data_IF_528151846024
#
_entry.id   IF_528151846024
#
_cell.length_a   1.000
_cell.length_b   1.000
_cell.length_c   1.000
_cell.angle_alpha   90.00
_cell.angle_beta   90.00
_cell.angle_gamma   90.00
#
_symmetry.space_group_name_H-M   'P 1'
#
loop_
_entity.id
_entity.type
_entity.pdbx_description
1 polymer ?
#
# COMPACT_ATOMS: atom_id res chain seq x y z
N UNK A 1 -0.01 -50.42 1.32
CA UNK A 1 0.16 -50.73 -0.07
C UNK A 1 0.64 -49.67 -0.57
N UNK A 2 1.64 -48.79 -1.14
CA UNK A 2 3.31 -48.97 -1.24
C UNK A 2 3.67 -48.09 -1.43
N UNK A 3 4.89 -47.93 -0.50
CA UNK A 3 5.95 -46.82 -0.08
C UNK A 3 7.08 -46.27 -1.01
N UNK A 4 7.30 -45.54 -1.83
CA UNK A 4 8.42 -45.20 -2.44
C UNK A 4 8.90 -43.70 -2.63
N UNK A 5 9.81 -43.43 -2.05
CA UNK A 5 11.13 -43.98 -1.95
C UNK A 5 11.95 -42.17 -2.53
N UNK A 6 12.84 -41.76 -1.53
CA UNK A 6 13.43 -40.61 -1.36
C UNK A 6 14.72 -41.25 -2.44
N UNK A 7 14.95 -40.34 -3.34
CA UNK A 7 16.65 -39.88 -3.96
C UNK A 7 16.80 -38.69 -3.93
N UNK A 8 17.57 -38.33 -2.93
CA UNK A 8 19.09 -37.79 -2.92
C UNK A 8 19.76 -36.93 -4.34
N UNK A 9 19.95 -36.26 -4.31
CA UNK A 9 20.78 -35.45 -5.20
C UNK A 9 21.96 -34.73 -4.93
N UNK A 10 23.46 -35.63 -4.36
CA UNK A 10 24.52 -34.62 -4.43
C UNK A 10 25.31 -33.69 -5.17
N UNK A 11 26.03 -32.30 -5.00
CA UNK A 11 27.14 -31.57 -4.97
C UNK A 11 27.98 -31.99 -6.19
N UNK A 12 27.80 -30.45 -6.53
CA UNK A 12 29.45 -30.35 -7.18
C UNK A 12 30.19 -28.87 -6.90
N UNK A 13 31.25 -29.53 -6.53
CA UNK A 13 32.35 -27.82 -6.11
C UNK A 13 32.21 -27.66 -7.28
N UNK A 14 32.79 -26.11 -7.02
CA UNK A 14 33.51 -25.51 -8.69
C UNK A 14 34.17 -25.25 -7.61
N UNK A 15 35.63 -25.19 -7.49
CA UNK A 15 36.40 -23.95 -7.47
C UNK A 15 37.23 -23.46 -7.72
N UNK A 16 37.10 -22.15 -7.36
CA UNK A 16 37.86 -20.72 -7.85
C UNK A 16 39.28 -20.68 -7.61
N UNK A 17 40.16 -20.48 -8.91
CA UNK A 17 41.80 -20.33 -8.73
C UNK A 17 41.49 -19.08 -8.58
N UNK A 18 42.75 -18.38 -7.47
CA UNK A 18 42.74 -16.84 -7.66
C UNK A 18 44.23 -17.07 -8.14
N UNK A 19 44.31 -16.31 -9.41
CA UNK A 19 45.12 -15.77 -10.19
C UNK A 19 45.96 -14.24 -9.56
N UNK A 20 46.76 -13.78 -8.82
CA UNK A 20 47.57 -13.26 -8.19
C UNK A 20 48.60 -12.32 -9.35
N UNK A 21 48.15 -10.93 -9.53
CA UNK A 21 48.72 -10.06 -10.51
C UNK A 21 49.37 -9.36 -9.80
N UNK A 22 51.19 -9.29 -9.58
CA UNK A 22 52.29 -8.41 -8.83
C UNK A 22 52.11 -7.28 -10.03
N UNK A 23 52.10 -6.28 -9.93
CA UNK A 23 52.22 -4.98 -10.65
C UNK A 23 53.26 -3.97 -10.33
N UNK A 24 54.54 -4.37 -10.81
CA UNK A 24 55.55 -3.13 -10.13
C UNK A 24 55.23 -1.97 -10.48
N UNK A 25 55.32 -1.02 -9.13
CA UNK A 25 54.76 0.28 -9.19
C UNK A 25 56.21 1.36 -9.98
N UNK A 26 56.17 2.08 -11.43
CA UNK A 26 57.36 2.66 -11.45
C UNK A 26 56.99 4.43 -10.83
N UNK A 27 57.58 4.66 -10.22
CA UNK A 27 57.83 6.15 -10.22
C UNK A 27 57.80 7.32 -11.19
N UNK A 28 56.87 7.53 -12.06
CA UNK A 28 56.80 8.74 -12.57
C UNK A 28 56.89 9.90 -12.11
N UNK A 29 57.41 11.30 -12.34
CA UNK A 29 57.62 12.32 -11.50
C UNK A 29 56.92 12.84 -13.13
N UNK A 30 55.73 13.32 -12.43
CA UNK A 30 54.52 14.12 -13.10
C UNK A 30 54.99 15.78 -13.55
N UNK A 31 54.01 16.43 -14.58
CA UNK A 31 54.48 17.74 -14.56
C UNK A 31 53.32 18.48 -14.32
N UNK A 32 53.43 19.66 -13.82
CA UNK A 32 52.18 20.16 -13.27
C UNK A 32 50.89 20.45 -14.12
N UNK A 33 49.72 19.47 -14.71
CA UNK A 33 48.89 19.17 -15.77
C UNK A 33 47.84 20.11 -14.70
N UNK A 34 47.64 20.74 -15.68
CA UNK A 34 45.50 21.97 -15.13
C UNK A 34 44.78 20.45 -14.49
N UNK A 35 44.50 20.76 -13.61
CA UNK A 35 43.05 20.07 -13.18
C UNK A 35 41.96 20.54 -13.99
N UNK A 36 41.56 19.35 -14.89
CA UNK A 36 40.06 19.72 -15.65
C UNK A 36 38.95 19.58 -13.98
N UNK A 37 38.58 20.38 -13.55
CA UNK A 37 37.33 20.30 -12.37
C UNK A 37 36.42 19.65 -13.71
N UNK A 38 36.16 18.46 -13.88
CA UNK A 38 34.62 17.61 -14.06
C UNK A 38 33.64 17.95 -13.10
N UNK A 39 32.55 19.28 -13.79
CA UNK A 39 31.95 19.36 -13.01
C UNK A 39 30.63 17.91 -12.60
N UNK A 40 30.50 17.51 -11.17
CA UNK A 40 29.92 16.49 -11.04
C UNK A 40 28.58 17.20 -11.84
N UNK A 41 27.54 16.24 -12.18
CA UNK A 41 26.47 16.45 -12.90
C UNK A 41 25.68 16.21 -11.97
N UNK A 42 25.02 17.33 -11.02
CA UNK A 42 23.95 17.69 -9.96
C UNK A 42 22.67 16.66 -10.66
N UNK A 43 22.23 15.92 -10.29
CA UNK A 43 21.24 15.19 -10.89
C UNK A 43 20.02 15.89 -9.81
N UNK A 44 19.43 16.64 -10.37
CA UNK A 44 18.23 17.14 -9.37
C UNK A 44 17.28 16.39 -9.52
N UNK A 45 17.54 15.06 -8.25
CA UNK A 45 16.10 15.08 -8.16
C UNK A 45 14.70 15.63 -8.10
N UNK A 46 13.97 15.18 -9.37
CA UNK A 46 12.73 16.05 -9.06
C UNK A 46 11.27 15.57 -8.36
N UNK A 47 11.99 16.88 -7.37
CA UNK A 47 11.61 17.28 -6.47
C UNK A 47 9.97 16.70 -6.09
N UNK A 48 9.41 15.70 -5.42
CA UNK A 48 8.07 15.31 -5.77
C UNK A 48 6.96 16.25 -5.30
N UNK A 49 5.88 16.75 -5.79
CA UNK A 49 5.12 17.68 -5.66
C UNK A 49 4.15 17.64 -4.13
N UNK A 50 4.43 18.23 -3.23
CA UNK A 50 3.53 18.49 -2.20
C UNK A 50 2.55 17.40 -2.17
N UNK A 51 1.74 16.90 -1.52
CA UNK A 51 0.74 16.38 -0.97
C UNK A 51 -0.15 17.58 -0.23
N UNK A 52 -0.95 18.11 -1.34
CA UNK A 52 -1.48 19.52 0.05
C UNK A 52 -3.27 18.88 0.17
N UNK A 53 -3.51 18.25 -0.47
CA UNK A 53 -5.12 17.35 -0.42
C UNK A 53 -5.15 16.49 -0.81
N UNK A 54 -6.06 15.91 0.37
CA UNK A 54 -6.11 13.90 1.01
C UNK A 54 -7.81 14.01 0.34
N UNK A 55 -8.31 12.86 -0.74
CA UNK A 55 -9.92 12.83 -0.20
C UNK A 55 -9.53 11.13 0.32
N UNK A 56 -10.51 10.87 1.14
CA UNK A 56 -10.16 9.52 1.73
C UNK A 56 -11.82 9.20 1.46
N UNK A 57 -11.81 7.57 1.01
CA UNK A 57 -13.45 6.75 0.97
C UNK A 57 -12.60 6.08 1.59
N UNK A 58 -13.54 5.14 2.36
CA UNK A 58 -13.41 3.90 3.45
C UNK A 58 -14.67 3.32 4.50
N UNK A 59 -14.59 2.51 5.08
CA UNK A 59 -15.61 1.88 6.12
C UNK A 59 -15.21 2.12 7.56
N UNK A 60 -15.74 1.29 8.34
CA UNK A 60 -15.74 1.49 9.58
C UNK A 60 -14.46 1.50 9.26
N UNK A 61 -13.07 0.86 9.92
CA UNK A 61 -12.04 1.00 9.61
C UNK A 61 -11.27 2.05 9.50
N UNK A 62 -11.53 2.77 8.36
CA UNK A 62 -11.00 4.30 8.39
C UNK A 62 -11.74 5.01 9.23
N UNK A 63 -13.05 5.31 9.36
CA UNK A 63 -14.41 6.21 10.19
C UNK A 63 -13.69 5.92 11.64
N UNK A 64 -13.02 4.91 12.02
CA UNK A 64 -12.46 4.32 13.49
C UNK A 64 -11.11 5.20 13.93
N UNK A 65 -10.36 5.93 12.37
CA UNK A 65 -9.20 5.61 12.19
C UNK A 65 -9.13 7.41 12.07
N UNK A 66 -10.29 8.29 11.27
CA UNK A 66 -10.47 9.27 10.73
C UNK A 66 -9.71 10.64 11.20
N UNK A 67 -10.09 10.38 12.80
CA UNK A 67 -9.27 11.32 13.24
C UNK A 67 -7.62 11.71 13.26
N UNK A 68 -7.01 10.25 13.87
CA UNK A 68 -5.63 10.16 13.96
C UNK A 68 -4.90 10.08 12.50
N UNK A 69 -5.78 9.72 11.57
CA UNK A 69 -5.43 9.95 10.27
C UNK A 69 -5.23 11.13 9.59
N UNK A 70 -6.59 12.53 9.64
CA UNK A 70 -6.41 13.85 9.39
C UNK A 70 -5.05 13.92 9.73
N UNK A 71 -5.21 14.18 11.39
CA UNK A 71 -3.92 14.82 12.08
C UNK A 71 -2.50 14.24 11.61
N UNK A 72 -2.31 12.93 11.25
CA UNK A 72 -0.94 12.81 10.51
C UNK A 72 -0.72 13.00 9.09
N UNK A 73 -2.33 13.29 8.28
CA UNK A 73 -1.47 13.89 7.03
C UNK A 73 -1.24 15.56 7.50
N UNK A 74 -1.96 16.00 8.15
CA UNK A 74 -1.71 17.59 8.16
C UNK A 74 -0.60 17.28 8.83
N UNK A 75 0.53 16.56 9.95
CA UNK A 75 1.86 16.48 10.18
C UNK A 75 2.75 16.70 8.88
N UNK A 76 2.12 16.12 8.10
CA UNK A 76 3.14 16.18 6.90
C UNK A 76 3.02 16.91 5.84
N UNK A 77 1.97 18.34 5.69
CA UNK A 77 1.96 19.07 5.23
C UNK A 77 0.74 19.21 4.22
N UNK A 78 -0.09 18.08 4.65
CA UNK A 78 -1.63 17.76 4.05
C UNK A 78 -2.68 19.41 4.73
N UNK A 79 -3.32 19.99 3.93
CA UNK A 79 -3.77 21.36 4.52
C UNK A 79 -5.11 21.15 4.56
N UNK A 80 -5.28 20.10 3.41
CA UNK A 80 -7.15 19.80 3.06
C UNK A 80 -7.04 18.16 3.49
N UNK A 81 -7.57 17.79 3.99
CA UNK A 81 -7.86 16.75 4.05
C UNK A 81 -9.28 15.95 4.59
N UNK A 82 -10.09 15.65 3.44
CA UNK A 82 -11.27 15.17 3.34
C UNK A 82 -11.57 13.29 3.44
N UNK A 83 -12.52 12.71 4.43
CA UNK A 83 -12.56 11.60 4.53
C UNK A 83 -13.97 11.73 4.96
N UNK A 84 -14.15 10.33 3.71
CA UNK A 84 -15.81 10.08 4.04
C UNK A 84 -15.73 8.73 4.06
N UNK A 85 -16.27 8.12 5.63
CA UNK A 85 -16.14 6.36 6.05
C UNK A 85 -17.10 6.67 6.49
N UNK A 86 -18.02 5.69 6.38
CA UNK A 86 -19.29 4.86 6.98
C UNK A 86 -19.22 3.81 7.26
N UNK A 87 -19.78 2.98 8.08
CA UNK A 87 -19.97 2.15 8.99
C UNK A 87 -20.21 1.04 7.57
N UNK A 88 -19.75 -0.13 7.46
CA UNK A 88 -20.50 -1.42 6.35
C UNK A 88 -20.58 -1.20 5.00
N UNK A 89 -19.91 0.10 4.96
CA UNK A 89 -19.40 0.09 3.67
C UNK A 89 -18.71 -0.46 2.45
N UNK A 90 -19.46 -1.12 1.37
CA UNK A 90 -18.74 -2.16 0.74
C UNK A 90 -18.17 -1.13 -0.54
N UNK A 91 -16.93 -2.06 -0.98
CA UNK A 91 -16.49 -1.53 -2.51
C UNK A 91 -17.49 -1.00 -3.73
N UNK A 92 -18.41 -1.83 -4.11
CA UNK A 92 -19.53 -1.93 -5.10
C UNK A 92 -20.71 -1.88 -4.63
N UNK A 93 -21.22 -2.64 -3.47
CA UNK A 93 -22.55 -2.53 -3.17
C UNK A 93 -22.53 -1.99 -1.95
N UNK A 94 -23.49 -0.76 -1.86
CA UNK A 94 -23.97 -0.72 -0.39
C UNK A 94 -24.40 -1.70 0.79
N UNK A 95 -24.84 -1.52 1.98
CA UNK A 95 -24.86 -2.67 2.71
C UNK A 95 -26.44 -3.20 2.49
N UNK A 96 -27.18 -2.82 1.15
CA UNK A 96 -28.10 -3.37 0.70
C UNK A 96 -29.56 -3.05 1.57
N UNK A 97 -29.46 -2.59 2.41
CA UNK A 97 -31.18 -2.15 3.53
C UNK A 97 -31.04 -0.84 3.66
N UNK A 98 -31.77 -0.14 3.02
CA UNK A 98 -32.47 1.12 3.56
C UNK A 98 -31.52 1.95 3.56
N UNK A 99 -31.47 3.08 4.82
CA UNK A 99 -30.51 3.99 4.70
C UNK A 99 -28.61 3.64 4.87
N UNK A 100 -28.68 2.12 4.45
CA UNK A 100 -27.16 1.75 3.80
C UNK A 100 -26.23 3.01 3.05
N UNK A 101 -25.32 2.78 3.39
CA UNK A 101 -24.23 3.56 3.09
C UNK A 101 -23.92 3.47 1.86
N UNK A 102 -23.67 4.86 0.46
CA UNK A 102 -23.14 4.31 -0.47
C UNK A 102 -21.86 3.72 -0.78
N UNK A 103 -22.07 3.14 -1.71
CA UNK A 103 -20.80 1.94 -2.10
C UNK A 103 -19.37 2.74 -1.74
N UNK A 104 -18.54 2.34 -2.08
CA UNK A 104 -16.81 3.19 -2.41
C UNK A 104 -17.49 3.94 -3.14
N UNK A 105 -17.79 3.24 -4.80
CA UNK A 105 -17.56 3.12 -6.17
C UNK A 105 -18.72 4.80 -6.42
N UNK A 106 -19.73 4.49 -5.79
CA UNK A 106 -20.69 5.86 -5.83
C UNK A 106 -20.46 6.88 -5.20
N UNK A 107 -19.46 6.49 -3.90
CA UNK A 107 -19.02 7.73 -3.14
C UNK A 107 -17.93 8.53 -3.72
N UNK A 108 -17.00 8.06 -4.95
CA UNK A 108 -15.78 8.04 -5.64
C UNK A 108 -16.23 9.29 -6.53
N UNK A 109 -17.39 7.96 -7.30
CA UNK A 109 -18.03 9.10 -8.29
C UNK A 109 -19.04 10.15 -7.99
N UNK A 110 -19.42 10.39 -7.08
CA UNK A 110 -19.84 11.82 -6.60
C UNK A 110 -19.06 12.83 -6.56
N UNK A 111 -18.04 12.34 -5.72
CA UNK A 111 -16.36 13.17 -5.64
C UNK A 111 -16.00 13.86 -6.89
N UNK A 112 -16.03 13.27 -7.17
CA UNK A 112 -15.64 13.31 -9.10
C UNK A 112 -16.45 14.43 -10.02
N UNK A 113 -17.99 14.29 -9.80
CA UNK A 113 -18.97 15.08 -10.26
C UNK A 113 -18.94 16.19 -9.75
N UNK A 114 -18.57 16.36 -8.42
CA UNK A 114 -17.99 17.44 -7.66
C UNK A 114 -16.69 18.23 -7.88
N UNK A 115 -16.23 17.67 -8.92
CA UNK A 115 -14.90 18.42 -9.32
C UNK A 115 -14.04 18.09 -7.90
N UNK A 116 -14.21 17.19 -7.11
CA UNK A 116 -12.78 16.85 -6.35
C UNK A 116 -11.46 16.58 -6.98
N UNK A 117 -10.43 16.97 -7.14
CA UNK A 117 -8.99 16.11 -7.95
C UNK A 117 -8.30 16.49 -6.58
N UNK A 118 -7.75 15.59 -6.14
CA UNK A 118 -7.31 15.73 -4.66
C UNK A 118 -6.00 15.31 -5.34
N UNK A 119 -4.45 15.07 -4.35
CA UNK A 119 -3.20 15.35 -5.14
C UNK A 119 -3.28 14.00 -4.50
N UNK A 120 -3.84 13.15 -3.82
CA UNK A 120 -4.20 11.73 -3.17
C UNK A 120 -4.93 11.35 -3.12
N UNK A 121 -5.93 10.41 -3.74
CA UNK A 121 -6.43 9.54 -3.19
C UNK A 121 -6.57 8.33 -2.15
N UNK A 122 -7.14 8.25 -1.06
CA UNK A 122 -7.02 7.47 -0.14
C UNK A 122 -8.21 6.39 -0.16
N UNK A 123 -8.29 4.78 0.04
CA UNK A 123 -8.86 3.95 -0.13
C UNK A 123 -8.88 3.26 0.82
N UNK A 124 -9.53 3.14 2.01
CA UNK A 124 -9.80 1.78 3.22
C UNK A 124 -11.04 1.10 2.73
N UNK A 125 -11.42 0.26 2.05
CA UNK A 125 -12.25 -0.84 1.75
C UNK A 125 -12.09 -2.52 1.25
N UNK A 126 -12.95 -2.84 1.40
CA UNK A 126 -12.63 -4.18 1.39
C UNK A 126 -13.30 -4.99 2.47
N UNK A 127 -12.93 -4.76 3.33
CA UNK A 127 -13.19 -5.74 4.66
C UNK A 127 -14.90 -6.26 4.82
N UNK A 128 -15.75 -4.97 4.11
CA UNK A 128 -17.35 -5.88 4.10
C UNK A 128 -17.34 -6.62 2.94
N UNK A 129 -16.59 -6.89 2.21
CA UNK A 129 -16.64 -7.18 0.95
C UNK A 129 -16.57 -8.75 1.12
N UNK A 130 -15.19 -9.23 2.13
CA UNK A 130 -15.00 -10.70 2.33
C UNK A 130 -15.88 -11.39 3.44
N UNK A 131 -16.55 -12.64 2.90
CA UNK A 131 -17.71 -13.35 3.26
C UNK A 131 -18.85 -13.31 2.18
N UNK A 132 -18.79 -11.71 1.66
CA UNK A 132 -19.96 -11.63 0.57
C UNK A 132 -19.50 -12.31 -0.60
N UNK A 133 -18.09 -11.94 -0.92
CA UNK A 133 -17.44 -12.91 -2.03
C UNK A 133 -16.11 -13.49 -1.47
N UNK A 134 -15.44 -14.49 -1.88
CA UNK A 134 -15.05 -15.61 -1.53
C UNK A 134 -13.79 -15.83 -2.75
N UNK A 135 -13.82 -15.10 -4.10
CA UNK A 135 -13.13 -16.08 -4.86
C UNK A 135 -12.26 -14.59 -5.53
N UNK A 136 -10.91 -14.99 -6.00
CA UNK A 136 -10.15 -14.06 -6.27
C UNK A 136 -10.70 -13.13 -7.68
N UNK A 137 -11.30 -13.79 -8.79
CA UNK A 137 -11.88 -12.88 -9.64
C UNK A 137 -13.29 -12.47 -9.21
N UNK A 138 -13.74 -12.10 -7.78
CA UNK A 138 -14.54 -11.65 -7.83
C UNK A 138 -13.73 -10.06 -7.65
N UNK A 139 -12.69 -10.42 -6.10
CA UNK A 139 -12.33 -9.52 -5.58
C UNK A 139 -11.90 -8.36 -6.94
N UNK A 140 -11.01 -9.52 -8.03
CA UNK A 140 -10.39 -8.57 -8.90
C UNK A 140 -11.22 -7.80 -9.41
N UNK A 141 -12.73 -8.11 -9.67
CA UNK A 141 -13.48 -7.06 -10.19
C UNK A 141 -13.66 -5.94 -9.41
N UNK A 142 -14.03 -5.94 -8.58
CA UNK A 142 -14.62 -5.06 -7.33
C UNK A 142 -13.08 -4.02 -7.22
N UNK A 143 -11.62 -4.66 -7.26
CA UNK A 143 -10.49 -3.61 -7.18
C UNK A 143 -10.65 -2.82 -8.81
N UNK A 144 -10.68 -3.32 -9.97
CA UNK A 144 -10.56 -2.96 -11.09
C UNK A 144 -11.40 -2.01 -11.55
N UNK A 145 -12.69 -2.30 -10.93
CA UNK A 145 -13.90 -1.34 -11.28
C UNK A 145 -13.26 0.04 -10.59
N UNK A 146 -12.88 0.48 -9.03
CA UNK A 146 -12.50 1.06 -8.15
C UNK A 146 -11.29 1.90 -8.70
N UNK A 147 -10.19 1.33 -9.14
CA UNK A 147 -8.99 1.22 -10.25
C UNK A 147 -9.12 2.58 -11.39
N UNK A 148 -10.35 1.56 -12.28
CA UNK A 148 -10.96 2.54 -13.67
C UNK A 148 -11.19 3.77 -13.05
N UNK A 149 -11.87 4.21 -11.89
CA UNK A 149 -12.66 4.88 -11.76
C UNK A 149 -11.65 6.22 -10.92
N UNK A 150 -10.57 6.07 -10.47
CA UNK A 150 -9.96 7.09 -9.61
C UNK A 150 -8.83 6.91 -10.84
N UNK A 151 -8.77 8.28 -11.17
CA UNK A 151 -7.74 9.19 -12.09
C UNK A 151 -6.33 9.02 -12.06
N UNK A 152 -5.72 7.89 -13.05
CA UNK A 152 -4.55 7.10 -13.19
C UNK A 152 -3.20 8.36 -12.50
N UNK A 153 -3.37 9.56 -12.98
CA UNK A 153 -2.17 10.76 -12.95
C UNK A 153 -2.31 10.88 -11.10
N UNK A 154 -3.56 10.57 -10.63
CA UNK A 154 -3.24 10.93 -9.13
C UNK A 154 -2.50 9.44 -8.47
N UNK A 155 -2.18 10.22 -7.44
CA UNK A 155 -1.49 8.78 -6.53
C UNK A 155 -2.59 8.47 -5.75
N UNK A 156 -2.22 7.38 -5.47
CA UNK A 156 -3.10 6.01 -4.35
C UNK A 156 -2.61 5.65 -3.52
N UNK A 157 -3.11 5.49 -1.92
CA UNK A 157 -2.99 4.66 -0.96
C UNK A 157 -4.29 3.75 -0.84
N UNK A 158 -3.76 2.41 -1.15
CA UNK A 158 -5.08 1.34 -1.00
C UNK A 158 -4.45 0.50 0.51
N UNK A 159 -5.20 1.23 1.59
CA UNK A 159 -4.96 -0.04 2.98
C UNK A 159 -5.61 -1.37 2.96
N UNK A 160 -5.15 -2.08 2.75
CA UNK A 160 -4.73 -4.24 2.80
C UNK A 160 -6.10 -4.08 3.69
N UNK A 161 -6.76 -5.34 3.83
CA UNK A 161 -7.23 -5.60 5.00
C UNK A 161 -6.89 -6.75 5.84
N UNK A 162 -7.95 -6.70 7.07
CA UNK A 162 -7.53 -7.82 7.70
C UNK A 162 -9.33 -8.56 8.46
N UNK A 163 -9.39 -9.74 8.66
CA UNK A 163 -10.68 -9.88 9.61
C UNK A 163 -10.43 -11.31 9.85
N UNK A 164 -10.42 -11.41 11.06
CA UNK A 164 -9.83 -12.60 12.35
C UNK A 164 -11.03 -14.06 11.83
N UNK A 165 -12.04 -13.40 11.66
CA UNK A 165 -13.05 -14.45 11.20
C UNK A 165 -12.57 -15.30 9.78
N UNK A 166 -12.27 -14.77 8.82
CA UNK A 166 -11.90 -14.86 7.69
C UNK A 166 -10.64 -14.61 7.12
N UNK A 167 -9.27 -15.13 7.61
CA UNK A 167 -7.74 -14.95 7.92
C UNK A 167 -7.39 -15.49 6.00
N UNK A 168 -8.34 -16.33 5.72
CA UNK A 168 -7.67 -16.58 4.64
C UNK A 168 -8.06 -16.22 2.96
N UNK A 169 -9.46 -15.77 3.15
CA UNK A 169 -10.14 -14.48 2.46
C UNK A 169 -9.82 -13.42 2.74
N UNK A 170 -9.24 -12.86 3.86
CA UNK A 170 -8.13 -11.34 3.86
C UNK A 170 -7.25 -11.69 3.47
N UNK A 171 -6.00 -12.70 2.99
CA UNK A 171 -5.18 -13.05 2.14
C UNK A 171 -5.39 -12.96 0.56
N UNK A 172 -6.37 -13.39 0.60
CA UNK A 172 -6.69 -13.64 -0.82
C UNK A 172 -7.72 -12.23 -1.30
N UNK A 173 -7.91 -11.67 -1.18
CA UNK A 173 -8.15 -10.21 -1.66
C UNK A 173 -6.77 -9.27 -1.20
N UNK A 174 -6.11 -9.50 -0.63
CA UNK A 174 -4.51 -8.43 -0.51
C UNK A 174 -3.78 -8.66 -1.77
N UNK A 175 -3.65 -10.58 -1.59
CA UNK A 175 -2.81 -10.64 -2.60
C UNK A 175 -3.17 -10.22 -4.23
N UNK A 176 -4.45 -10.21 -4.63
CA UNK A 176 -5.03 -10.24 -5.57
C UNK A 176 -4.96 -7.94 -5.57
N UNK A 177 -5.29 -7.49 -4.29
CA UNK A 177 -5.47 -6.17 -4.23
C UNK A 177 -3.74 -5.56 -4.62
N UNK A 178 -2.49 -6.30 -3.72
CA UNK A 178 -0.90 -6.04 -4.03
C UNK A 178 -0.87 -5.96 -5.86
N UNK A 179 -1.39 -6.88 -6.39
CA UNK A 179 -1.10 -6.85 -7.80
C UNK A 179 -1.81 -6.25 -9.02
N UNK A 180 -3.01 -5.94 -8.68
CA UNK A 180 -3.64 -4.67 -9.40
C UNK A 180 -2.92 -3.50 -8.81
N UNK A 181 -2.84 -2.67 -7.83
CA UNK A 181 -2.14 -1.31 -7.25
C UNK A 181 -0.66 -1.41 -7.87
N UNK A 182 -0.36 -2.96 -7.65
CA UNK A 182 0.97 -2.51 -8.73
C UNK A 182 1.63 -2.60 -9.86
N UNK A 183 0.30 -2.81 -10.17
CA UNK A 183 0.28 -2.43 -12.54
C UNK A 183 -0.84 -1.56 -12.48
N UNK A 184 -1.40 -0.80 -11.45
CA UNK A 184 -1.79 0.81 -11.99
C UNK A 184 -0.60 2.14 -11.89
N UNK A 185 0.42 1.58 -11.23
CA UNK A 185 1.42 2.54 -11.19
C UNK A 185 1.36 3.96 -10.02
N UNK A 186 2.10 4.45 -9.88
CA UNK A 186 1.71 5.69 -8.64
C UNK A 186 0.88 5.13 -7.80
N UNK A 187 0.58 4.16 -7.57
CA UNK A 187 -0.15 3.51 -5.95
C UNK A 187 0.77 2.44 -5.50
N UNK A 188 0.01 2.42 -3.85
CA UNK A 188 0.77 1.73 -3.26
C UNK A 188 -0.16 1.40 -1.81
N UNK A 189 0.20 -0.07 -1.74
CA UNK A 189 -0.61 -0.71 -0.22
C UNK A 189 0.29 -0.64 0.92
N UNK A 190 -0.74 0.00 1.70
CA UNK A 190 -0.45 0.39 2.83
C UNK A 190 -1.09 -1.15 3.79
N UNK A 191 0.40 -1.54 4.85
CA UNK A 191 0.23 -3.04 5.13
C UNK A 191 -0.62 -2.84 6.87
N UNK A 192 -2.01 -2.85 7.10
CA UNK A 192 -2.68 -3.18 7.60
C UNK A 192 -2.65 -4.78 8.42
N UNK A 193 -2.74 -5.83 7.62
CA UNK A 193 -2.96 -6.70 7.73
C UNK A 193 -1.28 -7.88 8.20
N UNK A 194 -0.41 -7.05 7.57
CA UNK A 194 1.06 -7.52 8.45
C UNK A 194 0.90 -6.90 9.97
N UNK A 195 0.37 -6.05 10.54
CA UNK A 195 0.34 -5.81 11.78
C UNK A 195 -0.98 -6.10 12.55
N UNK A 196 -1.92 -6.36 11.93
CA UNK A 196 -3.29 -6.76 12.05
C UNK A 196 -3.17 -8.45 12.87
N UNK A 197 -3.18 -8.95 12.07
CA UNK A 197 -2.86 -10.61 12.13
C UNK A 197 -1.15 -11.12 13.46
N UNK A 198 -0.34 -10.08 13.34
CA UNK A 198 0.17 -10.41 14.53
C UNK A 198 0.17 -11.11 15.31
N UNK A 199 1.13 -12.26 15.60
CA UNK A 199 1.01 -13.23 17.35
C UNK A 199 1.00 -12.01 17.85
N UNK A 200 0.08 -12.23 18.95
CA UNK A 200 0.35 -11.21 20.07
C UNK A 200 -0.28 -9.72 19.77
N UNK A 201 -0.77 -9.50 18.82
CA UNK A 201 -1.09 -8.28 18.35
C UNK A 201 -2.20 -7.41 19.44
N UNK A 202 -2.49 -6.14 20.03
CA UNK A 202 -2.98 -5.43 20.35
C UNK A 202 -3.60 -4.20 20.04
N UNK A 203 -3.72 -4.15 18.54
CA UNK A 203 -4.47 -3.07 17.72
C UNK A 203 -5.85 -3.43 17.37
N UNK A 204 -6.45 -4.47 17.28
CA UNK A 204 -7.86 -4.52 17.35
C UNK A 204 -8.75 -4.87 18.20
N UNK A 205 -10.43 -4.21 18.59
CA UNK A 205 -10.65 -5.08 19.51
C UNK A 205 -11.21 -6.26 19.55
N UNK A 206 -12.06 -6.66 20.30
CA UNK A 206 -12.61 -8.11 21.03
C UNK A 206 -13.34 -8.81 19.78
N UNK A 207 -13.57 -8.07 18.85
CA UNK A 207 -14.47 -8.55 17.40
C UNK A 207 -13.23 -9.02 16.46
N UNK A 208 -12.11 -8.55 16.90
CA UNK A 208 -10.85 -9.14 15.44
C UNK A 208 -11.58 -8.61 14.27
N UNK A 209 -11.99 -7.56 14.03
CA UNK A 209 -12.44 -6.61 12.83
C UNK A 209 -11.61 -5.15 12.61
N UNK A 210 -12.32 -4.63 13.63
CA UNK A 210 -12.34 -2.87 14.13
C UNK A 210 -11.27 -2.82 14.92
N UNK A 211 -10.01 -1.82 14.79
CA UNK A 211 -9.06 -0.95 15.46
C UNK A 211 -9.43 -0.08 17.14
N UNK A 212 -8.42 -0.76 17.85
CA UNK A 212 -8.94 0.13 18.65
C UNK A 212 -8.33 1.32 19.08
N UNK A 213 -7.85 2.43 19.84
CA UNK A 213 -7.22 3.60 19.90
C UNK A 213 -5.40 3.46 19.37
N UNK A 214 -5.23 1.69 20.05
CA UNK A 214 -3.42 1.83 19.25
C UNK A 214 -3.62 1.59 18.01
N UNK A 215 -3.97 0.51 17.28
CA UNK A 215 -4.60 0.39 15.97
C UNK A 215 -4.81 1.62 15.51
N UNK A 216 -6.06 2.67 16.00
CA UNK A 216 -6.08 3.54 14.63
C UNK A 216 -4.87 4.60 14.67
N UNK A 217 -3.81 4.72 15.70
CA UNK A 217 -2.67 5.24 15.64
C UNK A 217 -2.15 4.95 14.51
N UNK A 218 -1.90 3.54 14.64
CA UNK A 218 -1.19 2.67 13.72
C UNK A 218 -1.55 2.82 12.60
N UNK A 219 -2.61 2.86 12.17
CA UNK A 219 -3.18 2.96 10.39
C UNK A 219 -2.80 4.02 9.86
N UNK A 220 -2.75 5.44 10.60
CA UNK A 220 -2.55 6.94 10.63
C UNK A 220 -0.89 6.90 10.34
N UNK A 221 0.29 5.93 11.12
CA UNK A 221 1.70 6.01 10.24
C UNK A 221 1.72 5.24 9.16
N UNK A 222 0.99 3.98 9.21
CA UNK A 222 1.04 3.18 7.86
C UNK A 222 0.44 3.98 6.68
N UNK A 223 -0.71 4.58 6.86
CA UNK A 223 -1.04 5.55 5.47
C UNK A 223 0.01 6.51 5.17
N UNK A 224 0.39 7.10 6.55
CA UNK A 224 1.82 8.33 5.90
C UNK A 224 3.14 7.58 5.67
N UNK A 225 3.66 6.69 6.40
CA UNK A 225 4.75 5.79 5.71
C UNK A 225 4.37 5.24 3.92
N UNK A 226 3.33 4.85 3.21
CA UNK A 226 2.60 3.97 2.16
C UNK A 226 3.00 5.93 1.50
N UNK A 227 2.03 6.76 1.90
CA UNK A 227 2.42 8.28 1.10
C UNK A 227 3.96 8.44 0.49
N UNK A 228 4.92 8.32 2.04
CA UNK A 228 6.25 8.84 1.20
C UNK A 228 7.00 7.80 0.60
N UNK A 229 6.21 6.56 0.62
CA UNK A 229 6.98 5.68 0.00
C UNK A 229 6.75 5.74 -1.99
N UNK A 230 5.28 6.18 -1.90
CA UNK A 230 4.72 6.87 -3.64
C UNK A 230 5.98 7.90 -4.48
#
# INVERSE_FOLDING_TARGET
MTYLDRRSFLGVCGALVLGGACSTTTIGRAAPGTAVVTAAATTTVRGRSPIRSVSGVGDSILRASTRTATAAFGAVGATQVQIDAETGRRIEVGNGLGDAPLSGLRTVEAELKKGVHPDLWLVVLGTNDIGSYSKAEQFGALIDEMLQLLPRTTPLVWMNVYRQQYPELSLVFNDVLQQRVAARGRAIVADWHGVASAPKQTVLRADGIHPNSAGADVIARLLVQALQRL
#
